data_IF_046912541662
#
_entry.id   IF_046912541662
#
_cell.length_a   1.000
_cell.length_b   1.000
_cell.length_c   1.000
_cell.angle_alpha   90.00
_cell.angle_beta   90.00
_cell.angle_gamma   90.00
#
_symmetry.space_group_name_H-M   'P 1'
#
loop_
_entity.id
_entity.type
_entity.pdbx_description
1 polymer ?
#
# COMPACT_ATOMS: atom_id res chain seq x y z
N UNK A 1 8.86 -63.69 82.27
CA UNK A 1 9.17 -64.75 80.96
C UNK A 1 8.07 -65.42 80.19
N UNK A 2 9.00 -64.29 78.76
CA UNK A 2 9.98 -64.64 77.76
C UNK A 2 8.95 -65.40 77.26
N UNK A 3 9.01 -65.11 75.75
CA UNK A 3 9.84 -64.30 74.90
C UNK A 3 8.68 -63.99 73.63
N UNK A 4 8.78 -62.79 72.97
CA UNK A 4 8.54 -62.49 71.31
C UNK A 4 9.94 -62.16 71.08
N UNK A 5 9.91 -63.25 69.74
CA UNK A 5 11.31 -63.27 69.05
C UNK A 5 11.52 -62.21 68.36
N UNK A 6 12.71 -61.69 68.23
CA UNK A 6 12.89 -60.11 67.38
C UNK A 6 12.77 -60.19 66.13
N UNK A 7 12.04 -59.19 65.40
CA UNK A 7 11.99 -59.21 64.15
C UNK A 7 12.81 -58.02 63.50
N UNK A 8 14.28 -58.72 62.43
CA UNK A 8 14.70 -57.99 61.80
C UNK A 8 14.55 -56.39 61.10
N UNK A 9 15.44 -55.39 61.40
CA UNK A 9 15.12 -53.87 60.79
C UNK A 9 15.18 -54.29 59.00
N UNK A 10 14.30 -54.61 58.41
CA UNK A 10 15.01 -54.08 56.83
C UNK A 10 15.56 -52.33 56.90
N UNK A 11 17.46 -52.89 56.04
CA UNK A 11 17.57 -51.71 55.82
C UNK A 11 17.28 -51.34 54.07
N UNK A 12 16.45 -50.18 54.33
CA UNK A 12 15.95 -49.22 53.14
C UNK A 12 17.23 -48.53 52.44
N UNK A 13 17.89 -49.19 51.84
CA UNK A 13 18.84 -48.42 50.89
C UNK A 13 17.74 -46.74 49.87
N UNK A 14 18.70 -45.88 49.87
CA UNK A 14 18.17 -44.60 49.54
C UNK A 14 17.75 -44.70 48.14
N UNK A 15 16.64 -44.40 47.23
CA UNK A 15 16.72 -44.37 45.86
C UNK A 15 17.17 -43.23 45.15
N UNK A 16 18.31 -44.17 43.68
CA UNK A 16 19.30 -42.80 43.34
C UNK A 16 18.45 -42.46 42.48
N UNK A 17 17.17 -41.87 42.90
CA UNK A 17 16.47 -40.91 42.07
C UNK A 17 16.38 -39.75 42.01
N UNK A 18 16.84 -39.25 43.17
CA UNK A 18 17.26 -37.96 43.65
C UNK A 18 17.95 -36.89 42.83
N UNK A 19 18.74 -37.23 42.30
CA UNK A 19 19.61 -36.57 41.35
C UNK A 19 19.45 -36.46 39.79
N UNK A 20 18.56 -36.79 39.34
CA UNK A 20 18.45 -36.75 37.64
C UNK A 20 17.44 -35.61 37.78
N UNK A 21 16.44 -35.74 38.52
CA UNK A 21 14.86 -34.48 38.40
C UNK A 21 16.10 -32.80 38.26
N UNK A 22 16.96 -32.96 39.45
CA UNK A 22 17.24 -31.35 39.30
C UNK A 22 18.02 -30.60 37.96
N UNK A 23 18.72 -31.49 37.32
CA UNK A 23 19.07 -31.56 36.35
C UNK A 23 18.74 -31.24 34.83
N UNK A 24 17.38 -32.00 34.74
CA UNK A 24 16.60 -31.97 33.46
C UNK A 24 15.32 -30.43 33.43
N UNK A 25 15.47 -29.95 34.82
CA UNK A 25 14.11 -29.01 35.00
C UNK A 25 15.07 -27.67 34.71
N UNK A 26 16.20 -27.55 34.15
CA UNK A 26 17.26 -26.49 33.81
C UNK A 26 17.01 -26.38 32.00
N UNK A 27 16.87 -27.14 31.42
CA UNK A 27 16.39 -27.46 30.15
C UNK A 27 14.85 -27.15 29.52
N UNK A 28 14.49 -26.23 28.69
CA UNK A 28 13.01 -26.04 28.65
C UNK A 28 12.12 -25.40 29.35
N UNK A 29 12.78 -23.62 29.89
CA UNK A 29 12.09 -22.97 29.84
C UNK A 29 12.12 -21.62 28.48
N UNK A 30 12.33 -22.49 27.10
CA UNK A 30 11.58 -21.17 26.37
C UNK A 30 10.60 -20.06 26.35
N UNK A 31 10.89 -19.33 27.23
CA UNK A 31 10.05 -18.40 27.28
C UNK A 31 9.64 -17.11 25.70
N UNK A 32 8.15 -17.85 25.53
CA UNK A 32 7.74 -17.42 24.22
C UNK A 32 7.56 -16.00 24.48
N UNK A 33 8.67 -15.26 23.84
CA UNK A 33 9.13 -13.78 23.62
C UNK A 33 7.36 -13.36 23.59
N UNK A 34 6.66 -12.45 24.26
CA UNK A 34 5.61 -12.00 23.84
C UNK A 34 5.03 -11.09 22.29
N UNK A 35 4.13 -11.20 22.07
CA UNK A 35 4.62 -10.65 20.76
C UNK A 35 3.24 -10.16 20.89
N UNK A 36 3.31 -8.30 20.48
CA UNK A 36 2.06 -7.70 20.55
C UNK A 36 2.30 -6.75 19.45
N UNK A 37 1.06 -5.78 18.68
CA UNK A 37 1.01 -4.80 17.96
C UNK A 37 0.25 -3.37 18.96
N UNK A 38 1.03 -2.49 18.90
CA UNK A 38 0.37 -1.11 19.41
C UNK A 38 0.70 -0.07 18.20
N UNK A 39 0.01 0.98 18.35
CA UNK A 39 0.61 2.45 17.89
C UNK A 39 2.00 2.84 18.72
N UNK A 40 2.48 3.60 17.81
CA UNK A 40 3.25 4.00 18.11
C UNK A 40 3.37 5.38 19.11
N UNK A 41 4.50 5.73 19.69
CA UNK A 41 4.44 6.67 20.75
C UNK A 41 6.50 7.44 20.20
N UNK A 42 6.07 8.41 21.05
CA UNK A 42 6.93 9.67 20.82
C UNK A 42 8.62 8.36 21.32
N UNK A 43 8.67 7.71 22.61
CA UNK A 43 9.39 7.30 23.06
C UNK A 43 9.85 5.77 21.46
N UNK A 44 9.31 5.78 20.89
CA UNK A 44 9.44 4.68 20.15
C UNK A 44 10.24 4.73 18.71
N UNK A 45 10.77 6.20 18.59
CA UNK A 45 11.09 7.07 17.57
C UNK A 45 13.07 6.84 17.51
N UNK A 46 13.15 6.03 18.44
CA UNK A 46 14.83 5.99 18.50
C UNK A 46 15.12 4.99 17.95
N UNK A 47 14.51 3.50 18.45
CA UNK A 47 14.11 2.00 17.79
C UNK A 47 14.08 2.30 16.43
N UNK A 48 12.91 3.04 16.35
CA UNK A 48 12.63 2.93 14.51
C UNK A 48 13.31 3.61 13.38
N UNK A 49 14.36 4.73 13.74
CA UNK A 49 15.44 4.91 13.81
C UNK A 49 16.39 4.12 13.32
N UNK A 50 16.92 3.51 14.52
CA UNK A 50 17.85 2.52 14.68
C UNK A 50 17.51 1.22 13.44
N UNK A 51 16.36 0.96 13.51
CA UNK A 51 15.95 -0.60 12.61
C UNK A 51 16.02 0.08 11.23
N UNK A 52 15.24 1.64 10.71
CA UNK A 52 15.56 1.72 9.57
C UNK A 52 16.83 1.92 9.15
N UNK A 53 17.85 2.61 9.70
CA UNK A 53 19.29 3.29 9.78
C UNK A 53 19.88 1.70 8.71
N UNK A 54 19.73 0.44 9.79
CA UNK A 54 20.17 -0.43 9.13
C UNK A 54 19.53 -0.99 7.86
N UNK A 55 18.77 -0.76 7.21
CA UNK A 55 18.45 -1.22 6.17
C UNK A 55 18.96 0.20 4.97
N UNK A 56 18.73 1.21 5.27
CA UNK A 56 19.71 2.37 4.64
C UNK A 56 21.37 1.76 4.55
N UNK A 57 21.75 1.51 5.51
CA UNK A 57 23.25 1.43 5.27
C UNK A 57 23.43 0.03 4.57
N UNK A 58 22.82 -1.00 4.97
CA UNK A 58 23.28 -2.48 4.49
C UNK A 58 22.22 -3.01 3.07
N UNK A 59 21.10 -2.53 2.66
CA UNK A 59 20.48 -3.33 1.69
C UNK A 59 19.66 -2.03 0.53
N UNK A 60 18.79 -2.42 -0.14
CA UNK A 60 18.46 -2.12 -0.93
C UNK A 60 16.55 -1.83 -0.49
N UNK A 61 16.00 -2.35 0.08
CA UNK A 61 15.07 -2.22 0.60
C UNK A 61 14.08 -0.81 0.70
N UNK A 62 14.91 0.21 1.36
CA UNK A 62 14.76 1.45 1.17
C UNK A 62 15.55 1.99 0.16
N UNK A 63 15.62 3.18 -0.52
CA UNK A 63 16.01 3.63 -1.78
C UNK A 63 16.77 5.20 -1.13
N UNK A 64 16.59 5.40 0.21
CA UNK A 64 16.93 6.51 1.15
C UNK A 64 18.47 5.58 1.50
N UNK A 65 19.25 7.20 0.98
CA UNK A 65 20.96 6.61 1.28
C UNK A 65 21.17 7.65 2.50
N UNK A 66 20.47 8.22 3.09
CA UNK A 66 20.42 8.80 4.64
C UNK A 66 19.37 8.65 5.36
N UNK A 67 19.41 7.54 6.55
CA UNK A 67 19.28 7.41 7.33
C UNK A 67 18.03 8.97 8.13
N UNK A 68 16.98 8.72 8.05
CA UNK A 68 16.26 9.80 9.37
C UNK A 68 16.65 10.16 10.88
N UNK A 69 16.47 11.22 11.05
CA UNK A 69 16.69 11.04 12.56
C UNK A 69 15.65 10.91 13.14
N UNK A 70 15.43 10.46 14.76
CA UNK A 70 14.25 9.84 15.71
C UNK A 70 13.24 11.15 15.39
N UNK A 71 13.94 12.59 15.38
CA UNK A 71 12.67 13.72 15.07
C UNK A 71 12.57 13.79 13.98
N UNK A 72 12.88 13.56 12.93
CA UNK A 72 12.08 13.30 11.61
C UNK A 72 11.08 11.93 11.50
N UNK A 73 11.25 10.73 12.28
CA UNK A 73 10.37 10.23 12.38
C UNK A 73 9.40 10.17 13.35
N UNK A 74 9.56 11.39 14.14
CA UNK A 74 8.58 11.97 15.03
C UNK A 74 7.34 12.89 14.31
N UNK A 75 8.58 13.86 13.33
CA UNK A 75 7.17 14.62 12.56
C UNK A 75 6.67 13.81 11.95
N UNK A 76 7.02 13.00 11.06
CA UNK A 76 6.17 11.74 10.28
C UNK A 76 5.35 10.96 10.26
N UNK A 77 5.35 10.35 11.80
CA UNK A 77 4.62 9.99 12.60
C UNK A 77 3.43 11.05 13.06
N UNK A 78 3.69 11.95 13.58
CA UNK A 78 2.45 12.76 14.01
C UNK A 78 1.78 13.93 12.72
N UNK A 79 2.49 13.42 11.50
CA UNK A 79 1.72 13.88 10.12
C UNK A 79 0.73 13.09 9.50
N UNK A 80 0.89 11.68 9.82
CA UNK A 80 0.53 10.70 9.20
C UNK A 80 -0.79 10.03 10.47
N UNK A 81 -0.30 9.79 11.68
CA UNK A 81 -1.23 10.12 12.35
C UNK A 81 -2.02 10.88 12.14
N UNK A 82 -2.20 12.01 12.40
CA UNK A 82 -3.15 13.83 12.22
C UNK A 82 -3.76 13.44 11.19
N UNK A 83 -3.55 12.93 10.13
CA UNK A 83 -4.48 12.69 8.65
C UNK A 83 -5.25 11.40 9.44
N UNK A 84 -5.16 10.61 10.24
CA UNK A 84 -5.95 9.52 10.77
C UNK A 84 -5.15 8.09 10.27
N UNK A 85 -4.25 8.11 9.71
CA UNK A 85 -3.45 6.72 9.02
C UNK A 85 -2.74 6.17 10.30
N UNK A 86 -2.24 4.75 9.74
CA UNK A 86 -1.96 3.91 10.72
C UNK A 86 0.01 4.28 11.37
N UNK A 87 0.28 4.21 12.29
CA UNK A 87 1.57 4.17 12.72
C UNK A 87 1.71 3.62 13.87
N UNK A 88 2.33 2.41 13.42
CA UNK A 88 2.26 0.48 14.34
C UNK A 88 3.72 0.34 14.71
N UNK A 89 3.93 -0.09 15.74
CA UNK A 89 5.20 -1.30 16.19
C UNK A 89 4.59 -2.24 16.66
N UNK A 90 5.54 -3.33 16.43
CA UNK A 90 5.77 -4.42 16.93
C UNK A 90 6.53 -4.47 18.07
N UNK A 91 6.21 -5.62 19.32
CA UNK A 91 6.57 -5.80 20.35
C UNK A 91 7.18 -6.77 20.40
N UNK A 92 8.40 -7.04 21.20
CA UNK A 92 8.90 -8.33 21.44
C UNK A 92 9.25 -8.60 22.54
N UNK A 93 8.25 -8.49 23.71
CA UNK A 93 8.60 -7.97 25.02
C UNK A 93 8.67 -6.94 25.46
N UNK A 94 9.39 -6.12 25.98
CA UNK A 94 9.46 -4.65 25.56
C UNK A 94 10.61 -4.00 24.75
N UNK A 95 10.77 -4.75 23.65
CA UNK A 95 11.94 -4.33 22.45
C UNK A 95 10.99 -3.85 21.47
N UNK A 96 10.99 -3.07 20.71
CA UNK A 96 10.51 -2.81 19.10
C UNK A 96 10.79 -4.01 18.49
N UNK A 97 10.17 -4.94 18.32
CA UNK A 97 11.26 -5.96 16.97
C UNK A 97 10.57 -5.04 15.44
N UNK A 98 9.81 -4.40 15.56
CA UNK A 98 9.59 -3.41 13.92
C UNK A 98 8.36 -2.77 13.81
N UNK A 99 8.32 -1.93 12.72
CA UNK A 99 7.36 -0.96 13.01
C UNK A 99 6.48 -1.41 11.12
N UNK A 100 5.11 -0.46 11.21
CA UNK A 100 4.92 -0.35 9.89
C UNK A 100 3.91 1.16 10.28
N UNK A 101 3.86 1.55 9.11
CA UNK A 101 2.75 2.75 8.96
C UNK A 101 1.79 2.83 7.02
N UNK A 102 0.90 3.44 7.19
CA UNK A 102 0.57 3.82 5.88
C UNK A 102 0.91 5.55 5.62
N UNK A 103 0.95 5.91 4.45
CA UNK A 103 1.00 6.92 4.18
C UNK A 103 0.56 7.64 2.57
N UNK A 104 0.13 8.43 2.27
CA UNK A 104 0.11 8.62 1.31
C UNK A 104 0.32 8.21 -0.12
N UNK A 105 -0.10 7.86 -1.14
CA UNK A 105 0.76 7.61 -2.46
C UNK A 105 1.62 7.91 -3.42
N UNK A 106 0.75 9.35 -3.67
CA UNK A 106 1.61 10.75 -4.53
C UNK A 106 0.68 11.76 -4.47
N UNK A 107 1.15 12.59 -4.19
CA UNK A 107 1.15 14.15 -3.36
C UNK A 107 -0.33 14.74 -4.65
N UNK A 108 -0.82 13.84 -5.92
CA UNK A 108 -1.74 14.59 -6.99
C UNK A 108 -2.59 14.36 -5.91
N UNK A 109 -3.94 15.30 -5.99
CA UNK A 109 -5.11 15.44 -5.36
C UNK A 109 -6.17 14.10 -5.58
N UNK A 110 -6.16 13.39 -7.28
CA UNK A 110 -6.85 12.49 -7.29
C UNK A 110 -6.42 11.20 -6.58
N UNK A 111 -4.97 11.24 -5.92
CA UNK A 111 -4.86 10.13 -5.04
C UNK A 111 -4.99 9.85 -3.76
N UNK A 112 -5.98 10.90 -3.56
CA UNK A 112 -6.38 10.97 -2.22
C UNK A 112 -7.06 10.26 -1.36
N UNK A 113 -7.21 8.84 -1.75
CA UNK A 113 -8.10 7.52 -1.45
C UNK A 113 -7.11 6.38 -1.75
N UNK A 114 -5.92 6.60 -1.90
CA UNK A 114 -4.57 5.95 -2.13
C UNK A 114 -3.64 5.98 -1.10
N UNK A 115 -3.31 4.78 -0.42
CA UNK A 115 -2.08 5.03 0.47
C UNK A 115 -0.65 3.75 0.02
N UNK A 116 0.08 4.14 -0.18
CA UNK A 116 1.20 3.21 0.66
C UNK A 116 1.59 2.54 1.80
N UNK A 117 1.41 1.60 1.78
CA UNK A 117 1.79 1.05 3.23
C UNK A 117 3.24 0.69 3.28
N UNK A 118 4.07 0.77 4.42
CA UNK A 118 5.55 0.57 5.00
C UNK A 118 6.04 -0.58 5.93
N UNK A 119 6.57 -1.25 5.66
CA UNK A 119 6.95 -2.88 7.03
C UNK A 119 8.02 -2.68 7.15
N UNK A 120 8.78 -2.58 8.11
CA UNK A 120 10.30 -2.95 8.56
C UNK A 120 10.53 -3.72 9.59
N UNK A 121 11.27 -4.81 9.69
CA UNK A 121 11.85 -5.77 11.32
C UNK A 121 13.03 -4.85 11.87
N UNK A 122 12.99 -5.30 12.56
CA UNK A 122 14.63 -5.67 13.46
C UNK A 122 15.22 -6.87 12.65
N UNK A 123 16.48 -6.85 12.26
CA UNK A 123 16.67 -7.76 11.59
C UNK A 123 17.03 -9.43 12.63
N UNK A 124 17.03 -9.58 13.50
CA UNK A 124 17.17 -10.35 14.62
C UNK A 124 15.41 -10.93 14.83
N UNK A 125 14.58 -10.20 13.98
CA UNK A 125 12.77 -10.66 14.50
C UNK A 125 12.36 -11.33 12.79
N UNK A 126 12.97 -11.00 11.89
CA UNK A 126 12.60 -11.89 10.85
C UNK A 126 12.29 -13.15 10.92
N UNK A 127 11.44 -13.38 10.07
CA UNK A 127 10.77 -14.50 9.48
C UNK A 127 9.71 -15.13 10.89
N UNK A 128 9.57 -14.44 12.09
CA UNK A 128 8.77 -14.87 12.83
C UNK A 128 7.24 -14.71 13.45
N UNK A 129 6.99 -14.15 12.24
CA UNK A 129 5.43 -13.61 12.01
C UNK A 129 4.70 -12.48 11.82
N UNK A 130 5.73 -11.55 12.90
CA UNK A 130 5.60 -10.50 12.94
C UNK A 130 5.53 -9.46 11.57
N UNK A 131 5.70 -9.21 10.84
CA UNK A 131 5.38 -9.24 9.17
C UNK A 131 4.16 -8.98 9.50
N UNK A 132 3.46 -10.30 9.12
CA UNK A 132 2.22 -10.31 8.81
C UNK A 132 1.36 -9.82 9.89
N UNK A 133 1.55 -9.88 10.85
CA UNK A 133 0.88 -9.19 11.98
C UNK A 133 0.83 -7.66 12.24
N UNK A 134 1.52 -7.12 11.28
CA UNK A 134 2.02 -5.47 11.10
C UNK A 134 1.13 -5.50 9.89
N UNK A 135 0.88 -6.14 8.82
CA UNK A 135 0.72 -5.83 7.60
C UNK A 135 -0.75 -5.64 8.31
N UNK A 136 -1.92 -6.92 8.80
CA UNK A 136 -3.05 -6.99 9.00
C UNK A 136 -3.64 -5.71 9.91
N UNK A 137 -2.51 -5.13 11.02
CA UNK A 137 -3.01 -4.14 11.52
C UNK A 137 -3.17 -2.79 10.55
N UNK A 138 -2.08 -2.77 10.29
CA UNK A 138 -1.88 -1.46 8.91
C UNK A 138 -3.20 -1.34 8.11
N UNK A 139 -3.62 -2.62 7.51
CA UNK A 139 -4.60 -2.70 6.45
C UNK A 139 -6.00 -2.48 7.55
N UNK A 140 -5.89 -2.87 8.27
CA UNK A 140 -7.13 -2.39 9.21
C UNK A 140 -7.48 -0.85 9.45
N UNK A 141 -6.13 -0.34 10.00
CA UNK A 141 -6.17 1.27 9.87
C UNK A 141 -6.42 2.15 9.14
N UNK A 142 -5.88 1.55 7.48
CA UNK A 142 -5.89 2.29 6.31
C UNK A 142 -7.39 2.01 5.94
N UNK A 143 -8.03 0.71 6.48
CA UNK A 143 -9.69 0.88 6.01
C UNK A 143 -10.54 1.54 6.73
N UNK A 144 -10.28 1.80 8.09
CA UNK A 144 -10.81 3.44 9.20
C UNK A 144 -10.79 4.43 8.89
N UNK A 145 -9.26 4.53 7.95
CA UNK A 145 -8.73 5.64 7.44
C UNK A 145 -10.03 5.97 5.81
N UNK A 146 -10.68 5.32 5.63
CA UNK A 146 -11.21 5.72 4.49
C UNK A 146 -10.61 5.98 2.99
N UNK A 147 -9.54 4.58 3.31
CA UNK A 147 -8.59 4.56 2.32
C UNK A 147 -9.53 3.34 0.96
N UNK A 148 -8.77 3.78 -0.25
CA UNK A 148 -10.06 3.08 -1.25
C UNK A 148 -8.63 1.42 -2.04
N UNK A 149 -7.84 2.07 -1.66
CA UNK A 149 -6.52 0.82 -2.52
C UNK A 149 -5.19 1.53 -1.16
N UNK A 150 -4.63 0.29 -1.45
CA UNK A 150 -3.37 -0.13 -0.48
C UNK A 150 -2.77 -0.49 -1.81
N UNK A 151 -1.27 0.34 -1.80
CA UNK A 151 -0.32 -0.11 -2.69
C UNK A 151 1.13 -0.20 -2.21
N UNK A 152 1.67 -1.66 -2.24
CA UNK A 152 2.88 -1.88 -1.88
C UNK A 152 4.37 -1.16 -2.88
N UNK A 153 4.97 -0.39 -2.52
CA UNK A 153 6.16 -0.52 -3.58
C UNK A 153 7.03 -1.12 -2.95
N UNK A 154 7.41 -2.24 -3.60
CA UNK A 154 8.56 -3.23 -2.96
C UNK A 154 9.69 -3.04 -4.26
N UNK A 155 11.15 -2.66 -3.26
CA UNK A 155 12.62 -2.53 -4.70
C UNK A 155 12.80 -4.31 -4.51
N UNK A 156 13.75 -4.71 -5.26
CA UNK A 156 13.85 -6.14 -5.23
C UNK A 156 15.28 -5.98 -4.90
N UNK A 157 15.08 -6.66 -3.85
CA UNK A 157 16.42 -7.05 -2.97
C UNK A 157 17.04 -8.61 -3.35
N UNK A 158 16.43 -8.93 -4.26
CA UNK A 158 16.77 -10.61 -4.58
C UNK A 158 15.78 -11.37 -3.99
N UNK A 159 15.20 -11.30 -2.96
CA UNK A 159 13.88 -11.81 -2.12
C UNK A 159 12.63 -11.55 -2.52
N UNK A 160 11.88 -13.12 -2.56
CA UNK A 160 10.67 -12.81 -2.85
C UNK A 160 9.71 -12.43 -1.09
N UNK A 161 10.22 -12.76 0.05
CA UNK A 161 9.48 -12.59 1.11
C UNK A 161 8.62 -11.56 1.02
N UNK A 162 8.97 -10.47 0.83
CA UNK A 162 8.00 -9.40 1.03
C UNK A 162 6.92 -9.41 0.03
N UNK A 163 7.44 -9.70 -1.15
CA UNK A 163 6.35 -10.05 -2.00
C UNK A 163 5.31 -11.04 -2.01
N UNK A 164 5.90 -12.40 -1.42
CA UNK A 164 4.95 -13.11 -0.81
C UNK A 164 4.19 -12.82 0.76
N UNK A 165 4.27 -12.30 1.26
CA UNK A 165 3.94 -11.70 2.53
C UNK A 165 2.79 -10.79 1.79
N UNK A 166 2.72 -10.22 1.03
CA UNK A 166 1.78 -9.10 0.27
C UNK A 166 1.03 -9.67 -0.14
N UNK A 167 1.21 -11.16 -0.72
CA UNK A 167 0.32 -11.95 -1.56
C UNK A 167 -0.81 -12.82 -1.24
N UNK A 168 -0.49 -13.28 0.34
CA UNK A 168 -0.97 -13.46 0.97
C UNK A 168 -1.89 -13.30 2.08
N UNK A 169 -1.76 -11.59 1.83
CA UNK A 169 -2.72 -10.51 2.29
C UNK A 169 -3.65 -9.98 0.79
N UNK A 170 -3.94 -10.44 -0.21
CA UNK A 170 -4.28 -10.70 -1.41
C UNK A 170 -3.88 -9.11 -2.30
N UNK A 171 -2.83 -9.23 -2.10
CA UNK A 171 -2.04 -7.96 -3.17
C UNK A 171 -1.90 -8.34 -4.70
N UNK A 172 -2.00 -8.13 -5.86
CA UNK A 172 -1.98 -8.43 -6.68
C UNK A 172 -0.72 -7.94 -7.33
N UNK A 173 0.05 -8.26 -8.00
CA UNK A 173 0.86 -7.10 -8.60
C UNK A 173 0.42 -6.62 -9.88
N UNK A 174 0.86 -4.97 -10.01
CA UNK A 174 0.28 -4.06 -10.54
C UNK A 174 1.37 -3.47 -11.60
N UNK A 175 2.36 -3.87 -11.92
CA UNK A 175 3.17 -3.47 -12.53
C UNK A 175 4.68 -3.84 -11.91
N UNK A 176 5.94 -3.49 -12.84
CA UNK A 176 7.17 -3.56 -12.55
C UNK A 176 8.12 -2.39 -13.59
N UNK A 177 8.76 -1.59 -12.33
CA UNK A 177 9.74 -0.78 -12.83
C UNK A 177 11.18 -1.35 -13.15
N UNK A 178 11.87 -1.04 -13.96
CA UNK A 178 12.86 -1.77 -14.46
C UNK A 178 13.67 -0.74 -14.53
N UNK A 179 14.98 -1.20 -13.46
CA UNK A 179 16.08 -0.12 -13.31
C UNK A 179 15.75 1.43 -12.89
N UNK A 180 15.34 1.54 -11.84
CA UNK A 180 14.14 2.95 -11.70
C UNK A 180 15.32 3.27 -10.33
N UNK A 181 15.49 2.61 -9.73
CA UNK A 181 16.16 2.95 -8.32
C UNK A 181 18.14 2.50 -8.42
N UNK A 182 18.77 3.69 -8.04
CA UNK A 182 20.44 3.20 -8.14
C UNK A 182 20.79 3.48 -6.83
N UNK A 183 21.31 2.17 -5.95
CA UNK A 183 21.93 2.35 -4.30
C UNK A 183 22.90 1.56 -4.58
N UNK A 184 23.76 1.68 -3.40
CA UNK A 184 24.99 0.79 -3.56
C UNK A 184 25.54 0.18 -5.41
N UNK A 185 26.27 1.12 -5.80
CA UNK A 185 26.45 0.97 -7.14
C UNK A 185 26.09 -0.25 -8.18
N UNK A 186 24.72 0.26 -8.21
CA UNK A 186 23.42 -1.16 -8.54
C UNK A 186 22.31 -0.57 -9.14
N UNK A 187 22.05 -0.68 -9.84
CA UNK A 187 20.37 -0.53 -10.78
C UNK A 187 19.41 -1.32 -10.20
N UNK A 188 18.20 -0.92 -9.24
CA UNK A 188 17.77 -1.41 -8.61
C UNK A 188 15.54 -1.65 -9.57
N UNK A 189 15.05 -2.83 -9.57
CA UNK A 189 13.77 -2.64 -10.58
C UNK A 189 13.16 -2.27 -9.07
N UNK A 190 11.85 -1.80 -9.13
CA UNK A 190 10.53 -1.72 -8.57
C UNK A 190 9.41 -2.69 -8.75
N UNK A 191 8.97 -3.57 -7.52
CA UNK A 191 7.30 -4.28 -7.91
C UNK A 191 6.71 -3.28 -7.20
N UNK A 192 5.67 -3.02 -8.08
CA UNK A 192 4.35 -2.32 -7.53
C UNK A 192 3.12 -3.65 -7.31
N UNK A 193 2.47 -3.81 -6.14
CA UNK A 193 1.78 -4.27 -5.77
C UNK A 193 0.48 -4.00 -5.45
N UNK A 194 -0.72 -4.01 -5.76
CA UNK A 194 -1.80 -3.09 -4.68
C UNK A 194 -3.16 -4.15 -4.42
N UNK A 195 -4.22 -3.60 -3.63
CA UNK A 195 -5.52 -4.47 -2.98
C UNK A 195 -5.83 -3.31 -3.02
N UNK A 196 -7.36 -3.43 -3.02
CA UNK A 196 -8.77 -2.81 -2.47
C UNK A 196 -8.63 -3.40 -1.16
N UNK A 197 -8.63 -1.85 -0.45
CA UNK A 197 -9.29 -1.76 0.69
C UNK A 197 -10.53 -2.71 1.41
N UNK A 198 -10.65 -3.40 2.54
CA UNK A 198 -12.15 -4.10 2.89
C UNK A 198 -13.22 -2.51 2.69
N UNK A 199 -13.00 -1.68 3.01
CA UNK A 199 -14.17 -0.55 3.56
C UNK A 199 -14.29 0.07 2.10
N UNK A 200 -14.15 -0.41 0.87
CA UNK A 200 -14.72 -0.20 -0.38
C UNK A 200 -14.33 -0.93 -1.63
N UNK A 201 -15.36 -1.87 -1.63
CA UNK A 201 -15.18 -3.19 -2.79
C UNK A 201 -14.91 -2.67 -4.20
N UNK A 202 -14.73 -3.05 -5.16
CA UNK A 202 -13.77 -2.78 -6.20
C UNK A 202 -15.12 -2.42 -7.11
N UNK A 203 -15.54 -0.74 -7.50
CA UNK A 203 -16.58 -0.80 -8.69
C UNK A 203 -16.53 -2.10 -9.21
N UNK A 204 -17.39 -3.02 -10.16
CA UNK A 204 -17.25 -4.39 -10.89
C UNK A 204 -16.78 -3.89 -11.55
N UNK A 205 -15.12 -4.34 -12.57
CA UNK A 205 -14.65 -3.83 -13.52
C UNK A 205 -15.82 -4.12 -15.15
N UNK A 206 -15.87 -2.70 -15.54
CA UNK A 206 -16.36 -2.75 -16.53
C UNK A 206 -15.68 -3.72 -17.62
N UNK A 207 -16.54 -4.27 -17.95
CA UNK A 207 -16.29 -5.58 -18.52
C UNK A 207 -15.86 -4.85 -19.73
N UNK A 208 -14.37 -5.83 -19.84
CA UNK A 208 -13.25 -5.43 -21.46
C UNK A 208 -14.28 -5.54 -22.57
N UNK A 209 -15.19 -4.98 -23.16
CA UNK A 209 -16.05 -5.39 -24.27
C UNK A 209 -14.87 -6.17 -25.04
N UNK A 210 -15.39 -6.93 -26.09
CA UNK A 210 -14.49 -7.92 -27.08
C UNK A 210 -13.81 -6.94 -27.48
N UNK A 211 -12.53 -7.46 -27.61
CA UNK A 211 -11.26 -6.46 -28.28
C UNK A 211 -11.85 -6.45 -29.43
N UNK A 212 -12.31 -5.30 -30.18
CA UNK A 212 -12.82 -5.28 -32.05
C UNK A 212 -11.70 -5.52 -32.49
N UNK A 213 -11.86 -7.40 -32.69
CA UNK A 213 -10.55 -7.53 -33.86
C UNK A 213 -11.75 -7.19 -35.43
N UNK A 214 -11.15 -5.84 -35.47
CA UNK A 214 -11.48 -5.71 -37.18
C UNK A 214 -10.50 -4.49 -37.21
N UNK A 215 -9.06 -4.76 -38.44
CA UNK A 215 -8.66 -4.12 -38.96
C UNK A 215 -9.79 -3.59 -39.90
N UNK A 216 -10.41 -2.03 -39.52
CA UNK A 216 -11.06 -1.49 -40.82
C UNK A 216 -10.26 -1.42 -41.67
N UNK A 217 -11.21 -2.13 -42.73
CA UNK A 217 -10.53 -1.24 -44.02
C UNK A 217 -10.42 -0.07 -44.23
N UNK A 218 -9.04 -0.43 -44.76
CA UNK A 218 -8.85 1.67 -44.99
C UNK A 218 -10.39 2.60 -45.66
N UNK A 219 -10.76 3.66 -45.06
CA UNK A 219 -11.02 4.14 -46.21
C UNK A 219 -10.30 4.63 -47.17
N UNK A 220 -11.26 4.65 -48.24
CA UNK A 220 -10.54 5.38 -49.43
C UNK A 220 -10.12 6.72 -49.62
N UNK A 221 -9.05 7.42 -49.19
CA UNK A 221 -8.84 8.80 -49.88
C UNK A 221 -7.86 9.14 -48.44
N UNK A 222 -7.74 8.73 -47.41
CA UNK A 222 -6.97 9.09 -46.64
C UNK A 222 -5.68 8.90 -46.65
N UNK A 223 -4.58 9.74 -46.87
CA UNK A 223 -3.60 8.97 -46.85
C UNK A 223 -2.19 9.60 -45.74
N UNK A 224 -3.04 10.07 -44.18
CA UNK A 224 -1.87 10.51 -43.36
C UNK A 224 -3.36 10.30 -42.09
N UNK A 225 -2.96 10.24 -40.94
CA UNK A 225 -3.60 10.72 -39.72
C UNK A 225 -3.22 12.19 -39.28
N UNK A 226 -1.89 12.87 -40.03
CA UNK A 226 -1.39 14.04 -39.84
C UNK A 226 -2.17 15.25 -40.65
N UNK A 227 -3.13 15.25 -41.77
CA UNK A 227 -3.72 16.15 -42.23
C UNK A 227 -4.81 16.32 -41.89
N UNK A 228 -5.13 15.95 -40.33
CA UNK A 228 -6.45 16.54 -39.29
C UNK A 228 -6.37 17.59 -38.67
N UNK A 229 -5.11 17.95 -38.27
CA UNK A 229 -4.60 18.84 -36.99
C UNK A 229 -3.93 20.04 -38.30
N UNK A 230 -3.95 20.31 -39.53
CA UNK A 230 -3.59 21.50 -39.70
C UNK A 230 -4.73 22.88 -39.84
N UNK A 231 -6.07 22.32 -39.50
CA UNK A 231 -6.65 23.37 -39.66
C UNK A 231 -7.29 24.08 -38.02
N UNK A 232 -7.30 24.76 -37.43
CA UNK A 232 -7.97 25.78 -36.31
C UNK A 232 -6.99 25.08 -34.82
N UNK A 233 -5.87 25.72 -34.67
CA UNK A 233 -4.96 26.06 -33.42
C UNK A 233 -5.49 27.98 -33.16
N UNK A 234 -6.49 27.68 -31.89
CA UNK A 234 -6.41 29.10 -31.55
C UNK A 234 -5.44 29.31 -30.79
N UNK A 235 -4.73 30.50 -30.56
CA UNK A 235 -4.03 30.97 -30.40
C UNK A 235 -4.15 31.57 -28.58
N UNK A 236 -3.32 30.80 -27.65
CA UNK A 236 -3.47 31.32 -26.16
C UNK A 236 -3.87 32.50 -25.55
N UNK A 237 -3.81 33.46 -26.41
CA UNK A 237 -3.79 34.76 -25.77
C UNK A 237 -5.72 34.92 -25.60
N UNK A 238 -6.58 34.41 -26.24
CA UNK A 238 -7.84 34.20 -26.33
C UNK A 238 -8.11 33.49 -25.29
N UNK A 239 -7.83 32.52 -24.30
CA UNK A 239 -8.17 31.74 -23.72
C UNK A 239 -8.39 32.26 -22.25
N UNK A 240 -7.38 33.48 -21.89
CA UNK A 240 -7.43 34.32 -20.88
C UNK A 240 -8.81 35.11 -20.56
N UNK A 241 -9.91 35.17 -21.71
CA UNK A 241 -10.87 36.18 -21.70
C UNK A 241 -12.25 35.42 -20.76
N UNK A 242 -12.27 33.84 -21.12
CA UNK A 242 -13.33 32.98 -20.61
C UNK A 242 -12.97 32.70 -19.15
N UNK A 243 -12.12 33.21 -17.95
CA UNK A 243 -11.92 32.95 -16.92
C UNK A 243 -12.28 34.27 -15.50
N UNK A 244 -12.19 35.25 -16.63
CA UNK A 244 -12.81 36.49 -15.34
C UNK A 244 -14.10 36.47 -15.20
N UNK A 245 -14.97 36.29 -14.29
CA UNK A 245 -15.74 36.19 -14.36
C UNK A 245 -16.50 37.87 -14.13
N UNK A 246 -17.68 37.65 -14.62
CA UNK A 246 -19.12 39.12 -14.50
C UNK A 246 -20.27 38.90 -15.33
N UNK A 247 -21.03 38.94 -14.44
CA UNK A 247 -22.34 38.31 -14.35
C UNK A 247 -22.96 39.33 -15.95
N UNK A 248 -23.96 38.82 -17.14
CA UNK A 248 -24.57 39.21 -17.60
C UNK A 248 -26.09 37.95 -17.71
N UNK A 249 -27.49 38.33 -17.82
CA UNK A 249 -27.55 39.46 -18.52
C UNK A 249 -28.54 38.55 -19.84
N UNK A 250 -29.91 38.47 -19.72
CA UNK A 250 -31.16 37.65 -20.72
C UNK A 250 -30.79 37.75 -21.90
N UNK A 251 -30.53 37.59 -22.81
CA UNK A 251 -30.92 37.75 -24.37
C UNK A 251 -29.93 38.04 -25.16
N UNK A 252 -29.05 37.01 -25.57
CA UNK A 252 -27.87 37.62 -26.70
C UNK A 252 -27.75 35.89 -27.05
N UNK A 253 -27.69 36.21 -28.40
CA UNK A 253 -27.43 35.07 -29.57
C UNK A 253 -25.65 34.92 -29.46
N UNK A 254 -25.99 33.45 -29.02
CA UNK A 254 -24.29 32.83 -29.48
C UNK A 254 -24.08 32.61 -30.65
N UNK A 255 -22.84 33.34 -30.93
CA UNK A 255 -22.38 33.01 -31.97
C UNK A 255 -20.84 32.89 -32.28
N UNK A 256 -20.19 31.71 -33.05
CA UNK A 256 -19.09 31.32 -33.07
C UNK A 256 -18.63 29.66 -32.35
N UNK A 257 -17.96 29.40 -31.83
CA UNK A 257 -17.49 28.23 -32.67
C UNK A 257 -17.97 26.30 -31.95
N UNK A 258 -19.13 26.67 -30.56
CA UNK A 258 -19.90 26.54 -30.08
C UNK A 258 -21.14 25.31 -31.13
N UNK A 259 -21.20 26.02 -32.75
CA UNK A 259 -22.00 25.29 -33.29
C UNK A 259 -21.15 24.00 -33.95
N UNK A 260 -19.74 23.86 -34.04
CA UNK A 260 -19.02 23.07 -34.83
C UNK A 260 -18.87 21.96 -34.01
N UNK A 261 -19.11 22.18 -32.39
CA UNK A 261 -19.07 20.87 -31.72
C UNK A 261 -19.88 20.43 -31.43
N UNK A 262 -21.58 21.18 -31.10
CA UNK A 262 -22.96 20.43 -31.68
C UNK A 262 -22.97 19.41 -32.57
N UNK A 263 -22.61 20.22 -34.11
CA UNK A 263 -22.57 19.35 -34.93
C UNK A 263 -21.51 17.97 -35.45
N UNK A 264 -20.41 18.16 -34.64
CA UNK A 264 -19.40 17.26 -34.14
C UNK A 264 -20.01 15.58 -33.31
N UNK A 265 -20.83 16.37 -32.24
CA UNK A 265 -21.55 15.71 -31.53
C UNK A 265 -22.43 14.52 -31.73
N UNK A 266 -23.77 15.26 -32.50
CA UNK A 266 -24.88 14.89 -33.36
C UNK A 266 -24.27 13.89 -34.17
N UNK A 267 -23.46 14.19 -35.11
CA UNK A 267 -22.44 13.21 -36.24
C UNK A 267 -21.66 11.81 -35.82
N UNK A 268 -21.80 11.68 -34.73
CA UNK A 268 -21.08 10.89 -33.64
C UNK A 268 -22.18 10.14 -33.10
N UNK A 269 -23.34 10.75 -32.41
CA UNK A 269 -24.27 10.10 -32.07
C UNK A 269 -24.85 9.00 -33.66
N UNK A 270 -25.36 9.73 -34.18
CA UNK A 270 -25.65 9.26 -35.58
C UNK A 270 -24.93 8.12 -35.98
N UNK A 271 -23.57 8.10 -35.95
CA UNK A 271 -22.83 6.79 -36.13
C UNK A 271 -22.31 6.30 -34.97
N UNK A 272 -22.93 6.20 -34.37
CA UNK A 272 -23.53 5.33 -33.07
C UNK A 272 -22.19 5.63 -32.13
N UNK A 273 -20.83 5.72 -32.22
CA UNK A 273 -19.52 6.03 -31.52
C UNK A 273 -20.02 6.38 -30.30
N UNK A 274 -20.92 7.19 -29.74
CA UNK A 274 -21.65 7.27 -28.44
C UNK A 274 -22.79 7.13 -28.22
N UNK A 275 -23.57 6.31 -27.13
CA UNK A 275 -24.44 5.76 -26.36
C UNK A 275 -25.31 7.58 -26.17
N UNK A 276 -26.54 7.39 -26.21
CA UNK A 276 -27.10 8.12 -25.71
C UNK A 276 -27.42 8.55 -23.93
N UNK A 277 -27.33 9.73 -23.49
CA UNK A 277 -27.09 9.99 -22.05
C UNK A 277 -28.33 10.29 -21.70
N UNK A 278 -28.41 9.48 -20.36
CA UNK A 278 -30.22 9.56 -19.89
C UNK A 278 -30.54 10.68 -19.48
N UNK A 279 -30.10 11.98 -19.54
CA UNK A 279 -30.22 13.09 -19.06
C UNK A 279 -31.39 14.06 -19.66
N UNK A 280 -32.05 14.01 -20.63
CA UNK A 280 -32.69 14.77 -21.64
C UNK A 280 -34.08 13.60 -21.71
N UNK A 281 -34.75 13.41 -20.57
CA UNK A 281 -36.32 13.41 -20.14
C UNK A 281 -37.02 14.30 -18.83
N UNK A 282 -37.05 14.76 -19.12
CA UNK A 282 -37.59 16.23 -18.32
C UNK A 282 -37.55 17.50 -18.58
N UNK A 283 -38.64 17.62 -19.71
CA UNK A 283 -39.41 19.08 -19.75
C UNK A 283 -40.09 19.44 -21.18
N UNK A 284 -40.86 18.54 -21.55
CA UNK A 284 -42.25 19.66 -22.22
C UNK A 284 -43.28 18.87 -22.06
N UNK A 285 -44.88 19.31 -21.54
CA UNK A 285 -45.94 18.78 -22.10
C UNK A 285 -46.61 17.57 -21.10
#
# INVERSE_FOLDING_TARGET
MEGERPVEPQRLDPPAELNKIQHFAIITTVSAIEKSVRSATAADMAAIASIYAHYVAHTVATFDEVAPTADDWRRKRDDLTGRGLPFLVALAGDEVAGFAYAGPFRPKPAYRHTVEDTIYLAPAYTGKGLGSTLLEAVLAGCAEAGARQVVAVIADTGSDASAALHRRFGFAEAGRLVNVGYKHARWIDTLLMQRPSNAHPAPARAQRGPRRSRLSPPIKGIRSWFDLQSTTVCPWSTQKSLIGGGRAGAGGKISGPCRMWATLCDALVEAGHIGHSPADRGAER
#
